data_IF_435803478284
#
_entry.id   IF_435803478284
#
_cell.length_a   1.000
_cell.length_b   1.000
_cell.length_c   1.000
_cell.angle_alpha   90.00
_cell.angle_beta   90.00
_cell.angle_gamma   90.00
#
_symmetry.space_group_name_H-M   'P 1'
#
loop_
_entity.id
_entity.type
_entity.pdbx_description
1 polymer ?
#
# COMPACT_ATOMS: atom_id res chain seq x y z
N UNK A 1 -12.37 23.28 -59.34
CA UNK A 1 -12.22 22.06 -58.04
C UNK A 1 -11.32 22.55 -56.94
N UNK A 2 -9.74 22.61 -57.37
CA UNK A 2 -8.99 22.22 -56.43
C UNK A 2 -8.67 23.47 -55.84
N UNK A 3 -9.50 24.77 -56.11
CA UNK A 3 -9.73 25.86 -54.86
C UNK A 3 -10.31 25.64 -53.75
N UNK A 4 -11.11 24.56 -53.29
CA UNK A 4 -11.56 23.76 -52.20
C UNK A 4 -10.58 23.24 -51.03
N UNK A 5 -9.45 22.36 -51.57
CA UNK A 5 -8.32 22.11 -50.74
C UNK A 5 -7.11 23.15 -49.66
N UNK A 6 -7.01 24.04 -50.84
CA UNK A 6 -6.21 25.11 -50.14
C UNK A 6 -6.13 25.71 -49.15
N UNK A 7 -8.53 25.75 -48.81
CA UNK A 7 -8.70 26.69 -47.81
C UNK A 7 -8.73 25.30 -46.21
N UNK A 8 -8.13 24.50 -46.66
CA UNK A 8 -8.34 23.49 -45.75
C UNK A 8 -7.47 23.52 -44.58
N UNK A 9 -6.00 23.84 -45.47
CA UNK A 9 -4.94 24.05 -45.06
C UNK A 9 -4.28 24.89 -44.49
N UNK A 10 -5.01 26.24 -44.71
CA UNK A 10 -4.87 27.19 -44.06
C UNK A 10 -5.56 27.86 -42.80
N UNK A 11 -6.03 26.99 -42.11
CA UNK A 11 -5.99 26.67 -40.74
C UNK A 11 -5.55 26.27 -39.13
N UNK A 12 -4.18 25.90 -39.77
CA UNK A 12 -3.06 24.93 -39.04
C UNK A 12 -2.41 25.94 -38.44
N UNK A 13 -3.37 26.65 -38.04
CA UNK A 13 -2.44 27.42 -36.47
C UNK A 13 -1.41 26.89 -35.49
N UNK A 14 -0.02 26.93 -35.49
CA UNK A 14 1.19 26.44 -34.95
C UNK A 14 0.90 26.84 -33.34
N UNK A 15 1.13 25.78 -32.44
CA UNK A 15 1.35 26.62 -31.36
C UNK A 15 2.05 27.75 -30.88
N UNK A 16 2.13 29.00 -29.90
CA UNK A 16 3.01 29.36 -30.02
C UNK A 16 4.16 28.88 -28.42
N UNK A 17 5.35 29.51 -28.70
CA UNK A 17 6.02 29.26 -27.35
C UNK A 17 6.04 29.60 -26.71
N UNK A 18 4.80 30.40 -26.40
CA UNK A 18 4.83 30.95 -24.66
C UNK A 18 3.25 30.33 -24.37
N UNK A 19 2.68 30.17 -25.13
CA UNK A 19 1.69 28.85 -24.52
C UNK A 19 2.36 27.31 -24.02
N UNK A 20 3.52 27.09 -24.82
CA UNK A 20 3.85 25.83 -24.39
C UNK A 20 4.52 26.23 -22.93
N UNK A 21 5.39 27.25 -22.98
CA UNK A 21 6.02 27.88 -21.69
C UNK A 21 4.93 27.75 -20.17
N UNK A 22 3.56 28.33 -20.50
CA UNK A 22 2.83 28.93 -19.33
C UNK A 22 2.77 27.10 -18.89
N UNK A 23 2.27 26.08 -20.30
CA UNK A 23 1.89 24.71 -19.83
C UNK A 23 2.94 24.19 -19.05
N UNK A 24 4.07 24.03 -19.10
CA UNK A 24 5.25 23.51 -18.60
C UNK A 24 5.77 24.42 -16.98
N UNK A 25 5.61 25.32 -16.81
CA UNK A 25 5.30 26.50 -16.24
C UNK A 25 4.03 25.73 -14.52
N UNK A 26 2.94 25.54 -15.27
CA UNK A 26 1.71 25.01 -14.29
C UNK A 26 1.95 23.72 -14.23
N UNK A 27 2.21 23.30 -15.01
CA UNK A 27 2.66 21.51 -14.50
C UNK A 27 4.07 21.17 -13.68
N UNK A 28 4.98 21.78 -13.51
CA UNK A 28 5.85 21.96 -12.47
C UNK A 28 5.68 22.34 -11.08
N UNK A 29 4.44 23.31 -11.36
CA UNK A 29 4.11 23.71 -9.87
C UNK A 29 3.13 22.61 -9.50
N UNK A 30 2.45 22.56 -10.20
CA UNK A 30 1.17 21.13 -9.93
C UNK A 30 2.22 19.91 -9.46
N UNK A 31 3.36 19.43 -9.68
CA UNK A 31 3.91 18.13 -9.75
C UNK A 31 4.41 18.87 -8.69
N UNK A 32 5.27 20.05 -7.97
CA UNK A 32 5.76 20.25 -7.19
C UNK A 32 5.11 19.37 -5.72
N UNK A 33 3.99 20.31 -5.80
CA UNK A 33 3.02 20.27 -4.66
C UNK A 33 2.44 18.71 -4.82
N UNK A 34 2.01 17.97 -5.56
CA UNK A 34 1.65 16.66 -5.80
C UNK A 34 2.78 15.36 -5.03
N UNK A 35 3.77 16.22 -5.14
CA UNK A 35 5.00 15.24 -4.64
C UNK A 35 4.90 15.14 -2.87
N UNK A 36 5.18 16.50 -2.29
CA UNK A 36 4.89 16.81 -0.72
C UNK A 36 3.54 16.24 -0.36
N UNK A 37 2.02 16.12 -1.18
CA UNK A 37 1.29 15.72 -0.47
C UNK A 37 0.59 14.15 -0.51
N UNK A 38 1.90 13.01 -1.31
CA UNK A 38 1.56 11.84 -1.56
C UNK A 38 2.58 11.51 -0.28
N UNK A 39 4.08 11.85 -0.34
CA UNK A 39 4.45 11.15 0.75
C UNK A 39 4.07 11.08 1.84
N UNK A 40 2.91 11.85 2.60
CA UNK A 40 2.37 11.44 3.94
C UNK A 40 1.67 10.43 3.88
N UNK A 41 0.60 10.01 2.57
CA UNK A 41 -0.21 9.46 2.15
C UNK A 41 0.17 7.37 2.20
N UNK A 42 1.19 7.60 1.74
CA UNK A 42 1.70 6.29 1.90
C UNK A 42 2.26 5.70 3.62
N UNK A 43 2.60 6.31 4.60
CA UNK A 43 3.51 5.96 5.72
C UNK A 43 1.49 5.63 6.53
N UNK A 44 0.71 6.52 6.28
CA UNK A 44 -0.24 6.68 7.08
C UNK A 44 -1.27 5.14 6.39
N UNK A 45 -0.92 4.98 5.07
CA UNK A 45 -1.45 4.08 4.57
C UNK A 45 -1.04 2.25 5.00
N UNK A 46 0.40 2.55 5.58
CA UNK A 46 1.06 1.40 5.78
C UNK A 46 1.15 1.22 7.54
N UNK A 47 0.70 2.52 7.86
CA UNK A 47 0.39 2.04 9.80
C UNK A 47 -1.24 1.61 9.86
N UNK A 48 -2.54 2.22 8.86
CA UNK A 48 -3.39 1.61 8.81
C UNK A 48 -3.60 -0.18 8.78
N UNK A 49 -2.86 -0.46 7.25
CA UNK A 49 -2.41 -1.31 7.39
C UNK A 49 -1.98 -2.36 8.62
N UNK A 50 -0.62 -2.24 8.99
CA UNK A 50 -0.46 -2.73 10.25
C UNK A 50 -1.17 -2.70 11.62
N UNK A 51 -2.07 -2.10 12.08
CA UNK A 51 -3.10 -1.63 12.88
C UNK A 51 -4.49 -3.05 12.53
N UNK A 52 -4.45 -3.18 11.14
CA UNK A 52 -5.51 -4.05 10.83
C UNK A 52 -4.95 -5.47 10.88
N UNK A 53 -3.74 -5.70 10.30
CA UNK A 53 -3.21 -6.95 10.13
C UNK A 53 -2.57 -7.57 11.63
N UNK A 54 -2.07 -6.51 12.60
CA UNK A 54 -2.33 -6.98 13.98
C UNK A 54 -3.10 -7.31 15.12
N UNK A 55 -4.40 -6.63 14.42
CA UNK A 55 -5.48 -7.06 15.11
C UNK A 55 -6.51 -8.20 14.89
N UNK A 56 -6.31 -8.76 13.10
CA UNK A 56 -6.40 -9.61 13.00
C UNK A 56 -5.83 -10.86 13.35
N UNK A 57 -4.31 -11.25 13.49
CA UNK A 57 -3.55 -12.15 13.96
C UNK A 57 -3.60 -11.97 15.74
N UNK A 58 -4.60 -10.92 16.50
CA UNK A 58 -4.07 -10.93 17.75
C UNK A 58 -5.65 -11.64 18.05
N UNK A 59 -7.15 -11.69 16.79
CA UNK A 59 -8.35 -12.34 16.98
C UNK A 59 -7.92 -13.92 16.78
N UNK A 60 -6.80 -14.21 16.05
CA UNK A 60 -6.71 -15.61 15.28
C UNK A 60 -5.60 -15.92 16.11
N UNK A 61 -4.79 -15.60 17.42
CA UNK A 61 -4.12 -16.08 18.83
C UNK A 61 -4.94 -16.49 20.02
N UNK A 62 -5.87 -15.27 20.05
CA UNK A 62 -7.00 -15.73 20.98
C UNK A 62 -7.74 -16.80 20.45
N UNK A 63 -8.55 -17.20 19.14
CA UNK A 63 -8.94 -18.02 18.69
C UNK A 63 -8.45 -19.40 18.93
N UNK A 64 -7.58 -19.03 18.37
CA UNK A 64 -6.47 -20.45 18.86
C UNK A 64 -5.78 -21.50 20.73
N UNK A 65 -6.32 -19.94 21.50
CA UNK A 65 -6.16 -19.78 22.65
C UNK A 65 -7.36 -20.75 23.49
N UNK A 66 -8.50 -20.05 22.66
CA UNK A 66 -9.77 -20.67 23.19
C UNK A 66 -9.93 -21.79 22.80
N UNK A 67 -9.53 -22.75 21.37
CA UNK A 67 -9.75 -23.91 21.19
C UNK A 67 -8.59 -24.76 22.09
N UNK A 68 -7.19 -24.55 22.05
CA UNK A 68 -6.36 -25.27 22.33
C UNK A 68 -5.89 -25.12 23.61
N UNK A 69 -6.22 -24.16 24.64
CA UNK A 69 -5.86 -23.87 25.94
C UNK A 69 -4.35 -23.32 25.81
N UNK A 70 -3.63 -22.87 25.34
CA UNK A 70 -2.39 -22.46 25.16
C UNK A 70 -2.35 -21.97 23.62
N UNK A 71 -1.15 -20.99 23.63
CA UNK A 71 -0.78 -19.96 22.84
C UNK A 71 -0.01 -20.61 21.77
N UNK A 72 -0.53 -21.06 19.91
CA UNK A 72 0.03 -21.32 19.12
C UNK A 72 2.10 -21.35 19.07
N UNK A 73 2.86 -22.64 19.59
CA UNK A 73 3.92 -22.35 19.80
C UNK A 73 4.27 -22.44 18.38
N UNK A 74 5.72 -21.51 18.34
CA UNK A 74 5.75 -21.90 16.13
C UNK A 74 6.62 -23.41 16.29
N UNK A 75 6.27 -23.63 15.07
CA UNK A 75 6.51 -24.77 14.57
C UNK A 75 7.52 -25.24 13.34
N UNK A 76 8.42 -24.16 13.50
CA UNK A 76 9.61 -23.81 13.06
C UNK A 76 10.75 -22.89 13.80
N UNK A 77 11.87 -23.02 13.73
CA UNK A 77 13.30 -22.52 14.86
C UNK A 77 13.56 -21.05 14.36
N UNK A 78 12.70 -20.14 13.11
CA UNK A 78 12.74 -19.16 12.43
C UNK A 78 11.93 -17.90 13.05
N UNK A 79 11.72 -17.67 14.26
CA UNK A 79 10.89 -16.22 14.65
C UNK A 79 9.80 -15.97 14.60
N UNK A 80 8.81 -16.44 15.38
CA UNK A 80 7.15 -15.63 15.54
C UNK A 80 6.88 -15.17 14.58
N UNK A 81 6.73 -15.51 13.44
CA UNK A 81 5.59 -15.06 12.58
C UNK A 81 4.32 -15.37 12.29
N UNK A 82 3.14 -14.67 12.42
CA UNK A 82 1.64 -15.06 12.23
C UNK A 82 1.50 -16.46 11.24
N UNK A 83 2.56 -17.19 10.88
CA UNK A 83 2.77 -18.24 9.54
C UNK A 83 1.93 -19.37 10.30
N UNK A 84 2.57 -19.98 11.57
CA UNK A 84 1.87 -20.59 12.47
C UNK A 84 0.35 -21.07 12.98
N UNK A 85 -0.16 -19.64 12.49
CA UNK A 85 -1.59 -19.52 12.60
C UNK A 85 -1.98 -19.78 11.77
N UNK A 86 -2.08 -19.59 10.48
CA UNK A 86 -2.08 -20.04 8.83
C UNK A 86 -2.06 -21.81 9.25
N UNK A 87 -0.89 -22.46 9.48
CA UNK A 87 -0.89 -23.98 9.42
C UNK A 87 -1.68 -24.43 10.06
N UNK A 88 -2.08 -23.23 11.25
CA UNK A 88 -3.57 -24.36 12.32
C UNK A 88 -4.66 -24.18 11.78
N UNK A 89 -4.90 -22.99 10.60
CA UNK A 89 -6.30 -22.83 9.98
C UNK A 89 -7.01 -22.15 10.41
N UNK A 90 -6.15 -21.30 11.45
CA UNK A 90 -6.66 -19.70 12.01
C UNK A 90 -6.57 -18.34 11.84
N UNK A 91 -5.88 -18.66 10.18
CA UNK A 91 -5.13 -17.16 9.79
C UNK A 91 -5.57 -17.59 8.18
N UNK A 92 -5.83 -16.96 7.13
CA UNK A 92 -6.11 -17.30 5.71
C UNK A 92 -4.55 -17.31 5.45
N UNK A 93 -3.69 -15.95 5.74
CA UNK A 93 -2.24 -15.87 5.53
C UNK A 93 -1.59 -15.35 6.12
N UNK A 94 -0.31 -15.06 6.38
CA UNK A 94 0.00 -14.43 7.49
C UNK A 94 0.95 -13.17 6.66
N UNK A 95 0.39 -12.03 7.54
CA UNK A 95 0.34 -10.34 6.94
C UNK A 95 2.03 -10.58 6.12
N UNK A 96 2.33 -10.06 4.71
CA UNK A 96 3.77 -9.87 4.11
C UNK A 96 3.29 -8.41 3.93
N UNK A 97 3.46 -7.79 4.44
CA UNK A 97 3.41 -6.31 3.84
C UNK A 97 4.94 -5.37 3.75
N UNK A 98 4.97 -5.12 2.58
CA UNK A 98 6.24 -3.90 2.72
C UNK A 98 6.23 -2.50 3.95
N UNK A 99 7.10 -2.67 4.75
CA UNK A 99 7.16 -1.57 5.46
C UNK A 99 6.87 -2.21 7.01
N UNK A 100 6.45 -2.70 7.46
CA UNK A 100 6.17 -3.39 9.19
C UNK A 100 6.18 -4.93 9.03
N UNK A 101 6.25 -5.65 10.48
CA UNK A 101 6.72 -6.89 10.46
C UNK A 101 5.23 -7.38 11.75
N UNK A 102 4.65 -8.44 10.91
CA UNK A 102 3.59 -8.94 12.72
C UNK A 102 4.51 -9.81 13.45
N UNK A 103 5.05 -9.75 14.24
CA UNK A 103 5.58 -10.69 15.10
C UNK A 103 4.53 -11.74 16.35
N UNK A 104 4.63 -12.48 16.42
CA UNK A 104 3.52 -13.31 17.41
C UNK A 104 4.48 -14.02 18.77
N UNK A 105 3.85 -13.70 19.80
CA UNK A 105 4.97 -14.43 20.75
C UNK A 105 3.76 -15.68 21.27
N UNK A 106 4.10 -16.99 21.43
CA UNK A 106 3.84 -17.77 22.05
C UNK A 106 3.15 -18.26 23.27
N UNK A 107 4.31 -17.67 23.73
CA UNK A 107 4.49 -18.02 25.54
C UNK A 107 2.99 -17.23 26.46
N UNK A 108 2.95 -15.86 25.82
CA UNK A 108 2.00 -14.67 26.02
C UNK A 108 0.82 -14.26 25.27
N UNK A 109 1.16 -14.83 23.73
CA UNK A 109 -0.37 -14.14 23.23
C UNK A 109 0.07 -12.90 22.26
N UNK A 110 1.24 -12.23 23.07
CA UNK A 110 1.43 -11.19 22.62
C UNK A 110 1.67 -10.79 20.86
N UNK A 111 1.01 -9.75 20.25
CA UNK A 111 1.27 -9.96 18.58
C UNK A 111 1.98 -8.29 18.67
N UNK A 112 3.01 -8.38 18.34
CA UNK A 112 3.57 -7.08 17.86
C UNK A 112 4.15 -6.61 16.68
N UNK A 113 4.20 -5.29 15.87
CA UNK A 113 4.28 -4.79 14.83
C UNK A 113 5.67 -3.90 14.50
#
# INVERSE_FOLDING_TARGET
>A
MMQRIRKLMAHEGGFTLIELLIVIVILGILAAIVVFAVSGISDRGTLSACKADKESVTVASEAYYAKNASYASAIDDAGHTATTLVGAGFLHSAPAATGYTITFAPATGAVTS
#
